data_IF_069388000592
#
_entry.id   IF_069388000592
#
_cell.length_a   1.000
_cell.length_b   1.000
_cell.length_c   1.000
_cell.angle_alpha   90.00
_cell.angle_beta   90.00
_cell.angle_gamma   90.00
#
_symmetry.space_group_name_H-M   'P 1'
#
loop_
_entity.id
_entity.type
_entity.pdbx_description
1 polymer ?
#
# COMPACT_ATOMS: atom_id res chain seq x y z
N UNK A 1 -1.31 -9.91 -16.73
CA UNK A 1 -0.04 -10.41 -16.31
C UNK A 1 -0.90 -11.74 -15.05
N UNK A 2 -0.47 -12.66 -14.96
CA UNK A 2 -1.60 -13.24 -14.01
C UNK A 2 -0.94 -13.47 -12.62
N UNK A 3 -0.48 -12.36 -11.92
CA UNK A 3 -0.43 -12.31 -10.66
C UNK A 3 -0.03 -11.10 -10.18
N UNK A 4 -1.26 -10.03 -10.80
CA UNK A 4 -1.60 -8.69 -10.51
C UNK A 4 -2.34 -8.54 -9.30
N UNK A 5 -3.62 -9.73 -9.44
CA UNK A 5 -4.06 -9.94 -7.68
C UNK A 5 -3.25 -10.12 -6.39
N UNK A 6 -2.64 -11.23 -6.90
CA UNK A 6 -1.97 -11.39 -5.51
C UNK A 6 -0.59 -9.62 -4.92
N UNK A 7 -0.55 -8.77 -6.24
CA UNK A 7 -0.05 -7.84 -5.80
C UNK A 7 -0.42 -6.23 -4.75
N UNK A 8 -2.58 -6.96 -4.62
CA UNK A 8 -3.34 -6.05 -4.15
C UNK A 8 -2.82 -5.57 -2.71
N UNK A 9 -2.51 -6.42 -1.74
CA UNK A 9 -2.19 -6.94 -0.49
C UNK A 9 -0.50 -5.75 -0.24
N UNK A 10 0.07 -5.73 -1.59
CA UNK A 10 1.07 -4.87 -1.22
C UNK A 10 1.02 -3.66 -1.87
N UNK A 11 0.27 -3.74 -2.50
CA UNK A 11 0.12 -2.22 -3.02
C UNK A 11 -0.71 -1.31 -1.96
N UNK A 12 -1.83 -1.82 -1.21
CA UNK A 12 -2.26 -1.49 -0.32
C UNK A 12 -0.97 -1.06 1.14
N UNK A 13 -0.12 -1.54 0.99
CA UNK A 13 0.62 -1.62 2.17
C UNK A 13 1.67 -0.67 1.64
N UNK A 14 1.92 -0.24 0.26
CA UNK A 14 3.02 1.02 0.21
C UNK A 14 1.83 2.00 0.06
N UNK A 15 1.01 2.22 -0.18
CA UNK A 15 -0.27 3.73 0.01
C UNK A 15 -0.14 3.66 1.28
N UNK A 16 -0.21 2.71 2.09
CA UNK A 16 -0.44 3.50 3.48
C UNK A 16 0.51 3.55 4.10
N UNK A 17 1.74 3.39 4.18
CA UNK A 17 3.26 3.49 4.69
C UNK A 17 3.73 4.95 4.09
N UNK A 18 3.16 5.38 2.70
CA UNK A 18 3.48 6.69 1.97
C UNK A 18 2.52 7.34 2.97
N UNK A 19 1.43 6.99 3.26
CA UNK A 19 0.75 8.54 3.88
C UNK A 19 0.88 8.17 5.05
N UNK A 20 1.43 7.69 5.79
CA UNK A 20 1.83 7.28 7.22
C UNK A 20 3.43 8.46 7.37
N UNK A 21 3.84 8.59 6.13
CA UNK A 21 5.71 9.02 6.10
C UNK A 21 5.27 10.54 5.77
N UNK A 22 3.75 11.13 4.89
CA UNK A 22 3.50 12.39 4.92
C UNK A 22 2.09 12.62 4.19
N UNK A 23 1.68 13.43 4.23
CA UNK A 23 0.09 13.62 3.56
C UNK A 23 0.25 13.77 2.15
N UNK A 24 -0.56 12.49 1.20
CA UNK A 24 -0.24 12.64 -0.06
C UNK A 24 -1.22 12.82 -1.08
N UNK A 25 -1.65 13.46 -1.93
CA UNK A 25 -2.37 13.14 -2.96
C UNK A 25 -2.85 12.35 -3.84
N UNK A 26 -3.54 11.72 -4.30
CA UNK A 26 -4.00 10.38 -5.40
C UNK A 26 -2.38 10.36 -6.27
N UNK A 27 -2.80 11.41 -7.17
CA UNK A 27 -1.53 11.34 -8.30
C UNK A 27 -0.60 10.94 -7.42
N UNK A 28 0.37 11.68 -6.34
CA UNK A 28 1.21 11.41 -5.84
C UNK A 28 1.32 10.02 -5.44
N UNK A 29 1.07 9.12 -4.93
CA UNK A 29 0.49 8.14 -5.19
C UNK A 29 0.64 6.92 -6.02
N UNK A 30 0.10 7.05 -7.03
CA UNK A 30 0.16 6.80 -8.11
C UNK A 30 1.92 6.65 -9.02
N UNK A 31 2.78 7.75 -8.61
CA UNK A 31 3.69 7.99 -9.13
C UNK A 31 4.86 7.18 -8.53
N UNK A 32 4.59 7.41 -7.03
CA UNK A 32 5.27 6.69 -5.85
C UNK A 32 4.94 4.98 -6.42
N UNK A 33 3.45 4.66 -6.52
CA UNK A 33 3.71 2.83 -6.77
C UNK A 33 4.39 2.68 -8.16
N UNK A 34 4.44 3.49 -8.97
CA UNK A 34 5.07 3.38 -10.28
C UNK A 34 6.66 3.03 -10.39
N UNK A 35 6.74 3.72 -9.56
CA UNK A 35 8.14 3.81 -9.06
C UNK A 35 9.03 2.79 -8.22
N UNK A 36 7.84 1.79 -8.06
CA UNK A 36 7.95 0.59 -6.95
C UNK A 36 7.98 -0.39 -7.96
N UNK A 37 7.55 -0.48 -9.54
CA UNK A 37 7.08 -0.87 -10.55
C UNK A 37 5.94 -1.75 -10.71
N UNK A 38 4.60 -0.86 -9.85
CA UNK A 38 3.50 -1.25 -9.46
C UNK A 38 2.80 -0.60 -10.91
N UNK A 39 2.04 -1.24 -11.76
CA UNK A 39 0.99 0.19 -12.96
C UNK A 39 -0.23 0.18 -12.08
N UNK A 40 -0.57 1.03 -11.52
CA UNK A 40 -2.52 1.13 -11.23
C UNK A 40 -2.83 2.31 -12.05
N UNK A 41 -4.24 1.69 -12.36
CA UNK A 41 -5.07 3.03 -13.33
C UNK A 41 -5.68 3.88 -11.67
N UNK A 42 -6.21 5.11 -12.40
CA UNK A 42 -7.05 5.54 -10.93
C UNK A 42 -8.08 4.89 -11.00
N UNK A 43 -8.55 4.03 -12.22
CA UNK A 43 -10.02 2.93 -11.74
C UNK A 43 -9.56 2.16 -10.05
N UNK A 44 -8.71 1.79 -10.42
CA UNK A 44 -8.30 0.82 -9.56
C UNK A 44 -7.50 1.30 -8.27
N UNK A 45 -6.94 2.53 -8.39
CA UNK A 45 -6.71 3.53 -6.99
C UNK A 45 -7.68 3.61 -5.92
N UNK A 46 -8.74 4.50 -6.82
CA UNK A 46 -9.50 5.73 -5.66
C UNK A 46 -10.56 4.47 -4.99
N UNK A 47 -10.80 3.23 -5.34
CA UNK A 47 -11.38 1.76 -4.94
C UNK A 47 -10.90 1.92 -3.85
N UNK A 48 -9.69 1.27 -3.73
CA UNK A 48 -8.30 0.89 -2.85
C UNK A 48 -8.16 2.18 -1.96
N UNK A 49 -8.17 3.76 -2.10
CA UNK A 49 -7.81 4.75 -1.38
C UNK A 49 -9.73 4.21 0.22
N UNK A 50 -10.53 4.48 -1.10
CA UNK A 50 -11.85 4.45 -0.63
C UNK A 50 -11.73 2.59 0.54
N UNK A 51 -11.45 1.84 0.46
CA UNK A 51 -11.67 0.64 1.39
C UNK A 51 -10.58 0.64 2.24
N UNK A 52 -9.41 1.43 2.29
CA UNK A 52 -8.85 1.78 3.69
C UNK A 52 -9.47 2.59 4.56
N UNK A 53 -9.99 4.10 3.43
CA UNK A 53 -10.61 5.04 4.72
C UNK A 53 -12.06 4.26 5.47
N UNK A 54 -12.61 3.73 4.79
CA UNK A 54 -13.63 2.60 5.28
C UNK A 54 -13.54 2.12 6.16
N UNK A 55 -12.15 1.24 6.42
CA UNK A 55 -11.96 0.54 7.64
C UNK A 55 -11.06 1.59 8.88
N UNK A 56 -11.25 2.56 8.20
CA UNK A 56 -10.52 3.02 8.95
C UNK A 56 -8.91 3.69 9.41
N UNK A 57 -8.27 2.92 8.40
CA UNK A 57 -6.56 2.93 8.34
C UNK A 57 -6.43 4.43 7.44
N UNK A 58 -7.29 4.71 6.34
CA UNK A 58 -7.04 6.49 6.08
C UNK A 58 -8.09 7.47 6.69
N UNK A 59 -7.59 8.33 6.56
CA UNK A 59 -7.98 9.55 6.27
C UNK A 59 -8.30 10.79 5.13
N UNK A 60 -8.85 11.32 4.34
CA UNK A 60 -8.15 12.47 3.49
C UNK A 60 -9.51 13.80 3.86
N UNK A 61 -8.88 14.92 3.59
CA UNK A 61 -9.17 16.30 3.85
C UNK A 61 -9.10 16.84 2.44
N UNK A 62 -10.19 17.71 1.87
CA UNK A 62 -9.85 18.63 0.77
C UNK A 62 -9.02 19.55 0.64
N UNK A 63 -8.73 19.72 -0.14
CA UNK A 63 -7.62 21.03 -0.30
C UNK A 63 -7.65 22.11 -1.18
N UNK A 64 -8.00 23.56 -1.19
CA UNK A 64 -8.21 24.22 -2.62
C UNK A 64 -6.77 23.77 -3.35
N UNK A 65 -6.54 23.81 -4.68
CA UNK A 65 -5.62 23.61 -5.34
C UNK A 65 -5.76 24.85 -6.65
N UNK A 66 -5.70 26.31 -6.33
CA UNK A 66 -6.22 27.23 -7.19
C UNK A 66 -7.65 27.24 -7.68
N UNK A 67 -8.02 27.12 -8.49
CA UNK A 67 -9.32 26.62 -9.01
C UNK A 67 -9.84 25.39 -8.71
N UNK A 68 -9.31 24.06 -8.38
CA UNK A 68 -9.77 22.97 -8.23
C UNK A 68 -9.50 22.53 -7.01
N UNK A 69 -10.22 21.60 -6.24
CA UNK A 69 -10.22 20.68 -4.62
C UNK A 69 -9.51 19.53 -5.00
N UNK A 70 -8.57 19.11 -3.86
CA UNK A 70 -7.91 17.79 -4.69
C UNK A 70 -8.00 17.00 -3.11
N UNK A 71 -8.24 15.75 -2.68
CA UNK A 71 -7.86 15.24 -1.27
C UNK A 71 -6.92 14.80 -0.90
N UNK A 72 -6.03 15.44 0.45
CA UNK A 72 -4.91 14.80 0.80
C UNK A 72 -5.20 13.70 1.50
N UNK A 73 -4.33 12.65 1.50
CA UNK A 73 -4.29 11.46 2.33
C UNK A 73 -3.65 10.97 3.34
N UNK A 74 -3.91 11.04 4.79
CA UNK A 74 -3.63 10.46 5.35
C UNK A 74 -3.60 9.10 6.61
N UNK A 75 -2.24 8.58 6.72
CA UNK A 75 -2.86 7.14 7.89
C UNK A 75 -2.99 7.85 8.80
N UNK A 76 -4.36 7.27 9.22
CA UNK A 76 -4.68 7.42 11.09
C UNK A 76 -3.93 6.37 11.81
N UNK A 77 -3.78 7.18 13.44
CA UNK A 77 -3.51 6.28 14.00
C UNK A 77 -3.68 4.62 14.14
N UNK A 78 -5.12 3.81 13.83
CA UNK A 78 -4.73 2.77 13.67
C UNK A 78 -4.69 2.32 12.17
N UNK A 79 -4.17 2.97 10.86
CA UNK A 79 -3.19 2.71 9.90
C UNK A 79 -1.82 2.57 10.52
N UNK A 80 -1.04 3.43 10.88
CA UNK A 80 0.16 3.48 11.96
C UNK A 80 0.02 2.38 12.70
N UNK A 81 -0.73 1.69 13.19
CA UNK A 81 -0.28 0.64 13.84
C UNK A 81 -0.44 -0.71 13.26
N UNK A 82 -1.44 -0.65 12.04
CA UNK A 82 -1.44 -1.59 10.99
C UNK A 82 0.04 -1.95 10.42
N UNK A 83 0.21 -0.94 10.03
CA UNK A 83 1.72 -0.83 9.63
C UNK A 83 2.88 -1.69 10.31
N UNK A 84 2.79 -1.18 11.67
CA UNK A 84 3.92 -1.99 12.42
C UNK A 84 3.61 -3.66 12.64
N UNK A 85 2.55 -3.75 12.83
CA UNK A 85 1.75 -5.04 12.90
C UNK A 85 2.17 -6.40 11.81
N UNK A 86 2.03 -5.32 10.61
CA UNK A 86 2.09 -6.12 9.64
C UNK A 86 3.68 -6.48 8.96
N UNK A 87 4.23 -5.87 9.05
CA UNK A 87 5.86 -5.71 9.59
C UNK A 87 6.56 -6.98 10.00
N UNK A 88 6.44 -7.71 10.70
CA UNK A 88 6.59 -9.01 11.28
C UNK A 88 6.28 -9.59 10.06
N UNK A 89 5.00 -10.00 9.18
CA UNK A 89 4.65 -10.78 8.79
C UNK A 89 5.14 -10.47 7.62
N UNK A 90 5.49 -9.64 6.70
CA UNK A 90 6.10 -9.09 5.65
C UNK A 90 7.87 -9.79 5.95
N UNK A 91 8.42 -9.29 6.84
CA UNK A 91 9.20 -9.77 7.07
C UNK A 91 10.11 -11.23 7.11
N UNK A 92 8.63 -11.67 7.59
CA UNK A 92 8.59 -13.40 7.59
C UNK A 92 9.08 -14.24 6.58
N UNK A 93 7.89 -13.47 5.94
CA UNK A 93 7.49 -13.41 4.12
C UNK A 93 8.95 -13.78 3.61
N UNK A 94 9.34 -12.25 3.46
CA UNK A 94 10.83 -11.64 2.59
C UNK A 94 11.54 -13.01 3.34
N UNK A 95 11.87 -13.36 4.16
CA UNK A 95 12.96 -14.76 4.84
C UNK A 95 12.71 -15.88 4.36
N UNK A 96 11.34 -16.15 4.20
CA UNK A 96 11.30 -17.55 3.25
C UNK A 96 11.09 -17.69 2.07
N UNK A 97 10.77 -16.75 0.99
CA UNK A 97 11.16 -16.30 -0.34
C UNK A 97 12.75 -16.21 -0.74
N UNK A 98 13.18 -15.72 0.42
CA UNK A 98 14.99 -15.72 -0.06
C UNK A 98 15.35 -16.95 0.18
N UNK A 99 15.12 -17.67 1.15
CA UNK A 99 15.38 -19.53 1.83
C UNK A 99 14.92 -20.05 0.59
N UNK A 100 13.60 -20.12 0.21
CA UNK A 100 13.33 -20.88 -0.45
C UNK A 100 14.27 -20.89 -2.13
N UNK A 101 14.51 -19.14 -2.79
CA UNK A 101 15.46 -19.37 -3.58
C UNK A 101 16.62 -19.95 -3.93
N UNK A 102 17.28 -20.53 -2.24
CA UNK A 102 18.48 -21.35 -2.30
C UNK A 102 18.59 -22.84 -2.62
N UNK A 103 16.85 -23.19 -3.12
CA UNK A 103 16.96 -24.74 -3.01
C UNK A 103 17.12 -25.73 -2.07
N UNK A 104 16.40 -25.34 -0.77
CA UNK A 104 16.31 -26.32 0.33
C UNK A 104 15.35 -26.91 0.12
N UNK A 105 16.11 -28.53 0.70
CA UNK A 105 14.92 -29.29 0.58
C UNK A 105 13.77 -29.07 1.03
N UNK A 106 12.25 -29.72 0.89
CA UNK A 106 11.08 -29.24 1.36
C UNK A 106 10.84 -30.09 2.83
N UNK A 107 10.63 -29.31 3.68
CA UNK A 107 9.89 -29.61 5.22
C UNK A 107 9.05 -30.61 4.62
N UNK A 108 9.32 -32.55 5.33
CA UNK A 108 8.22 -33.27 5.48
C UNK A 108 6.85 -32.36 6.17
N UNK A 109 5.43 -32.85 5.48
CA UNK A 109 4.58 -32.68 5.74
C UNK A 109 3.85 -32.99 7.12
#
# INVERSE_FOLDING_TARGET
MAYEDLLSGLIELHVLYHAAEEEVFGLGLMAELKRHGYRISPGTLYPLLHRLMHRGYLTARMVAMGRTRRRLYRATPKGRKAIIAVRHHVRELFGELQEGSRARPRRPP
#
